data_IF_942567067401
#
_entry.id   IF_942567067401
#
_cell.length_a   1.000
_cell.length_b   1.000
_cell.length_c   1.000
_cell.angle_alpha   90.00
_cell.angle_beta   90.00
_cell.angle_gamma   90.00
#
_symmetry.space_group_name_H-M   'P 1'
#
loop_
_entity.id
_entity.type
_entity.pdbx_description
1 polymer ?
#
# COMPACT_ATOMS: atom_id res chain seq x y z
N UNK A 1 -2.68 10.30 -6.88
CA UNK A 1 -3.14 8.88 -7.41
C UNK A 1 -3.25 8.10 -5.90
N UNK A 2 -4.03 7.39 -5.82
CA UNK A 2 -4.33 6.43 -4.95
C UNK A 2 -3.09 5.65 -4.76
N UNK A 3 -2.46 4.85 -6.87
CA UNK A 3 -0.69 4.33 -6.24
C UNK A 3 0.06 5.22 -5.81
N UNK A 4 0.35 5.87 -6.16
CA UNK A 4 1.55 6.80 -5.74
C UNK A 4 1.44 6.77 -4.19
N UNK A 5 -0.03 7.31 -3.58
CA UNK A 5 -0.07 6.95 -1.94
C UNK A 5 -0.01 5.89 -0.94
N UNK A 6 -0.33 4.57 -1.95
CA UNK A 6 0.01 3.08 -1.16
C UNK A 6 1.28 3.24 -1.45
N UNK A 7 2.35 3.94 -1.81
CA UNK A 7 3.72 3.69 -1.36
C UNK A 7 4.40 4.60 -1.12
N UNK A 8 4.55 5.71 -1.06
CA UNK A 8 4.68 6.81 -0.30
C UNK A 8 4.23 7.27 0.68
N UNK A 9 3.24 7.04 0.97
CA UNK A 9 2.54 7.38 2.68
C UNK A 9 3.55 5.68 3.39
N UNK A 10 3.73 4.44 3.23
CA UNK A 10 4.23 3.93 4.01
C UNK A 10 5.88 4.42 3.96
N UNK A 11 6.41 4.48 3.08
CA UNK A 11 8.03 4.79 2.84
C UNK A 11 7.76 6.28 3.93
N UNK A 12 6.92 7.45 4.08
CA UNK A 12 6.89 8.60 4.74
C UNK A 12 6.88 7.74 6.24
N UNK A 13 6.06 6.72 6.68
CA UNK A 13 5.97 6.70 7.79
C UNK A 13 7.17 5.66 8.55
N UNK A 14 7.80 5.07 7.48
CA UNK A 14 9.24 4.40 8.11
C UNK A 14 10.50 5.04 8.02
N UNK A 15 10.61 6.36 7.21
CA UNK A 15 11.34 7.21 7.76
C UNK A 15 10.96 7.80 8.57
N UNK A 16 10.14 7.97 8.88
CA UNK A 16 9.71 9.39 10.42
C UNK A 16 10.18 8.11 11.51
N UNK A 17 9.47 6.18 11.60
CA UNK A 17 10.31 6.02 12.21
C UNK A 17 11.81 5.57 12.50
N UNK A 18 12.27 5.97 11.38
CA UNK A 18 13.99 5.90 11.33
C UNK A 18 14.34 6.73 12.12
N UNK A 19 13.90 8.53 12.11
CA UNK A 19 13.93 9.10 12.69
C UNK A 19 13.82 9.60 14.52
N UNK A 20 13.42 7.95 15.07
CA UNK A 20 13.10 7.94 16.30
C UNK A 20 11.46 8.52 16.75
N UNK A 21 10.95 8.75 15.47
CA UNK A 21 9.34 9.30 15.89
C UNK A 21 8.59 7.85 16.84
N UNK A 22 8.14 7.82 17.99
CA UNK A 22 8.18 7.23 18.62
C UNK A 22 6.46 6.08 18.11
N UNK A 23 6.44 5.00 17.75
CA UNK A 23 5.23 3.75 17.11
C UNK A 23 4.03 4.50 16.78
N UNK A 24 3.91 5.25 18.03
CA UNK A 24 2.11 5.80 18.94
C UNK A 24 1.94 7.01 17.82
N UNK A 25 2.83 7.55 17.35
CA UNK A 25 2.36 8.28 16.27
C UNK A 25 1.99 7.99 14.85
N UNK A 26 2.85 6.85 14.95
CA UNK A 26 3.07 6.77 13.51
C UNK A 26 1.80 5.67 13.06
N UNK A 27 1.43 4.65 14.10
CA UNK A 27 0.05 4.19 14.26
C UNK A 27 -1.00 5.34 14.22
N UNK A 28 -1.15 6.09 14.57
CA UNK A 28 -2.23 7.04 14.39
C UNK A 28 -2.60 7.65 13.45
N UNK A 29 -1.15 7.92 12.80
CA UNK A 29 -1.60 8.26 10.80
C UNK A 29 -1.87 7.43 10.55
N UNK A 30 -1.67 5.82 10.61
CA UNK A 30 -1.55 4.70 9.96
C UNK A 30 -3.03 4.39 9.98
N UNK A 31 -4.14 4.29 11.15
CA UNK A 31 -4.82 3.82 11.58
C UNK A 31 -5.75 5.08 11.16
N UNK A 32 -5.97 6.31 11.33
CA UNK A 32 -6.49 7.30 10.69
C UNK A 32 -6.83 6.97 9.19
N UNK A 33 -5.78 7.07 8.48
CA UNK A 33 -5.63 6.57 6.89
C UNK A 33 -6.83 5.55 6.26
N UNK A 34 -6.13 4.48 6.97
CA UNK A 34 -6.88 2.99 7.19
C UNK A 34 -8.24 3.12 7.16
N UNK A 35 -8.50 3.87 8.30
CA UNK A 35 -10.37 4.18 8.88
C UNK A 35 -10.50 5.09 7.96
N UNK A 36 -10.42 6.00 7.39
CA UNK A 36 -10.82 6.95 6.56
C UNK A 36 -11.24 6.11 4.76
N UNK A 37 -10.67 5.09 4.19
CA UNK A 37 -10.74 4.87 3.41
C UNK A 37 -11.84 3.70 3.32
N UNK A 38 -11.67 3.33 4.65
CA UNK A 38 -12.97 2.43 5.19
C UNK A 38 -14.74 2.90 5.32
N UNK A 39 -14.46 4.03 5.95
CA UNK A 39 -15.39 4.48 5.96
C UNK A 39 -15.66 5.78 4.63
N UNK A 40 -14.89 5.51 3.79
CA UNK A 40 -15.57 6.08 2.42
C UNK A 40 -15.69 5.23 1.38
N UNK A 41 -15.71 3.94 1.73
CA UNK A 41 -15.62 2.80 0.65
C UNK A 41 -17.06 1.92 1.14
N UNK A 42 -17.17 2.05 2.35
CA UNK A 42 -18.10 0.84 2.78
C UNK A 42 -19.91 1.11 2.28
N UNK A 43 -19.91 2.83 2.24
CA UNK A 43 -21.75 3.38 1.81
C UNK A 43 -21.30 2.59 0.16
N UNK A 44 -20.12 2.50 -0.38
CA UNK A 44 -20.04 2.47 -2.13
C UNK A 44 -19.92 1.51 -2.22
N UNK A 45 -19.61 0.55 -1.25
CA UNK A 45 -19.82 -1.06 -1.57
C UNK A 45 -21.11 -1.85 -1.21
N UNK A 46 -21.85 -0.90 -0.30
CA UNK A 46 -22.99 -1.46 0.10
C UNK A 46 -24.12 -1.05 -1.19
N UNK A 47 -23.65 -0.04 -1.69
CA UNK A 47 -25.02 0.60 -2.84
C UNK A 47 -24.71 0.01 -3.87
N UNK A 48 -23.25 -0.53 -4.31
CA UNK A 48 -23.00 -0.66 -5.93
C UNK A 48 -22.63 -2.24 -5.45
N UNK A 49 -22.34 -3.33 -4.39
CA UNK A 49 -22.31 -4.71 -4.76
C UNK A 49 -23.33 -5.61 -4.03
N UNK A 50 -23.56 -4.63 -2.74
CA UNK A 50 -24.33 -5.68 -1.72
C UNK A 50 -25.61 -5.57 -2.28
N UNK A 51 -26.55 -4.59 -2.82
CA UNK A 51 -27.84 -4.03 -3.43
C UNK A 51 -28.94 -4.88 -2.33
N UNK A 52 -28.33 -4.65 -0.76
CA UNK A 52 -29.12 -4.46 0.17
C UNK A 52 -29.44 -3.44 1.19
N UNK A 53 -30.35 -2.64 1.95
CA UNK A 53 -30.14 -1.76 2.82
C UNK A 53 -29.56 -2.12 4.21
N UNK A 54 -28.88 -2.43 4.18
CA UNK A 54 -28.19 -2.51 5.61
C UNK A 54 -28.17 -1.56 6.58
N UNK A 55 -29.24 -1.73 7.64
CA UNK A 55 -29.84 -0.43 8.50
C UNK A 55 -28.28 -0.02 9.39
N UNK A 56 -27.43 -0.72 9.79
CA UNK A 56 -26.47 0.39 10.11
C UNK A 56 -25.35 1.00 8.87
N UNK A 57 -25.44 0.53 7.82
CA UNK A 57 -24.61 1.49 6.59
C UNK A 57 -25.37 2.88 6.47
N UNK A 58 -27.04 2.79 6.67
CA UNK A 58 -27.64 3.74 6.94
C UNK A 58 -26.88 5.30 7.55
N UNK A 59 -26.29 4.63 8.61
CA UNK A 59 -25.48 5.85 9.64
C UNK A 59 -24.38 6.30 8.59
N UNK A 60 -23.94 5.69 7.70
CA UNK A 60 -22.65 6.24 6.98
C UNK A 60 -23.19 7.10 5.95
N UNK A 61 -24.11 6.64 4.89
CA UNK A 61 -25.11 7.11 4.03
C UNK A 61 -25.46 8.96 4.24
N UNK A 62 -26.11 8.93 5.11
CA UNK A 62 -27.22 9.97 5.62
C UNK A 62 -26.20 10.66 5.94
N UNK A 63 -26.08 12.12 5.89
CA UNK A 63 -25.46 13.04 6.25
C UNK A 63 -25.86 13.22 8.05
N UNK A 64 -27.23 13.27 8.20
CA UNK A 64 -27.78 13.47 9.50
C UNK A 64 -27.23 12.93 10.71
N UNK A 65 -27.12 11.37 10.46
CA UNK A 65 -26.84 10.29 10.93
C UNK A 65 -25.30 10.23 11.27
N UNK A 66 -24.33 10.30 9.98
CA UNK A 66 -23.22 10.67 10.51
C UNK A 66 -22.77 11.84 10.84
N UNK A 67 -23.24 13.47 11.20
CA UNK A 67 -22.74 14.17 12.05
C UNK A 67 -23.44 13.57 13.50
N UNK A 68 -24.25 13.24 13.57
CA UNK A 68 -24.54 12.93 14.97
C UNK A 68 -23.37 11.66 15.49
N UNK A 69 -22.78 10.73 14.49
CA UNK A 69 -21.80 9.69 15.09
C UNK A 69 -20.68 10.48 15.11
N UNK A 70 -19.92 11.68 14.50
CA UNK A 70 -18.93 12.26 14.75
C UNK A 70 -18.90 12.88 15.92
N UNK A 71 -20.23 13.08 16.47
CA UNK A 71 -20.08 14.06 17.72
C UNK A 71 -20.27 13.53 18.83
N UNK A 72 -20.90 12.12 18.50
CA UNK A 72 -20.72 11.07 19.58
C UNK A 72 -19.06 10.42 19.99
N UNK A 73 -18.59 10.59 18.95
CA UNK A 73 -17.34 9.57 18.76
C UNK A 73 -16.47 10.72 19.68
N UNK A 74 -16.98 12.73 19.27
CA UNK A 74 -15.91 13.42 19.56
C UNK A 74 -16.17 13.77 21.11
N UNK A 75 -17.50 13.79 21.62
CA UNK A 75 -17.64 13.65 22.88
C UNK A 75 -17.36 12.68 23.95
N UNK A 76 -17.16 11.63 23.22
CA UNK A 76 -16.04 10.23 23.84
C UNK A 76 -15.05 10.88 24.16
N UNK A 77 -14.07 10.82 22.81
CA UNK A 77 -12.46 11.65 22.59
C UNK A 77 -12.23 12.54 23.68
N UNK A 78 -12.95 13.64 23.70
CA UNK A 78 -13.17 14.96 24.73
C UNK A 78 -13.40 14.50 25.98
N UNK A 79 -14.15 13.67 26.35
CA UNK A 79 -14.06 13.29 27.81
C UNK A 79 -13.17 12.44 28.14
N UNK A 80 -12.19 11.86 27.30
CA UNK A 80 -11.38 10.96 27.43
C UNK A 80 -9.97 11.85 27.63
N UNK A 81 -9.88 12.95 27.01
CA UNK A 81 -8.85 14.38 27.27
C UNK A 81 -9.17 14.90 28.37
N UNK A 82 -9.98 15.41 28.59
CA UNK A 82 -10.18 15.86 29.73
C UNK A 82 -10.14 14.94 31.09
N UNK A 83 -10.25 13.83 31.09
CA UNK A 83 -10.14 12.82 32.18
C UNK A 83 -8.61 12.46 32.58
N UNK A 84 -8.16 12.21 31.43
CA UNK A 84 -6.57 12.53 31.05
C UNK A 84 -5.67 14.07 31.92
N UNK A 85 -6.53 15.10 31.40
CA UNK A 85 -5.52 15.90 31.93
C UNK A 85 -6.29 16.34 33.68
N UNK A 86 -7.00 15.54 34.03
CA UNK A 86 -7.74 16.06 35.51
C UNK A 86 -7.14 14.66 36.33
N UNK A 87 -7.43 13.20 35.68
CA UNK A 87 -6.81 12.30 36.55
C UNK A 87 -5.50 11.83 36.39
N UNK A 88 -4.71 12.22 34.99
CA UNK A 88 -3.05 11.84 34.51
C UNK A 88 -3.08 10.21 34.39
N UNK A 89 -4.30 9.48 34.54
CA UNK A 89 -4.36 8.17 34.06
C UNK A 89 -4.42 7.50 32.60
N UNK A 90 -3.43 6.46 32.23
CA UNK A 90 -3.24 5.85 31.67
C UNK A 90 -4.78 5.90 30.58
N UNK A 91 -5.41 5.15 31.15
CA UNK A 91 -6.72 4.33 30.57
C UNK A 91 -7.55 5.70 29.60
N UNK A 92 -7.43 6.51 30.06
CA UNK A 92 -8.22 8.27 29.60
C UNK A 92 -7.43 8.21 28.38
N UNK A 93 -6.27 8.26 28.53
CA UNK A 93 -5.53 8.34 27.17
C UNK A 93 -5.72 7.05 26.01
N UNK A 94 -5.92 5.90 26.14
CA UNK A 94 -6.67 5.41 25.42
C UNK A 94 -7.82 5.45 24.16
N UNK A 95 -8.40 6.22 25.81
CA UNK A 95 -9.84 5.92 24.97
C UNK A 95 -10.03 7.45 24.25
N UNK A 96 -9.27 8.61 24.59
CA UNK A 96 -8.92 9.43 23.39
C UNK A 96 -8.59 9.23 22.55
N UNK A 97 -7.14 8.74 22.39
CA UNK A 97 -6.65 8.20 21.20
C UNK A 97 -7.75 7.49 19.93
N UNK A 98 -8.11 6.29 20.64
CA UNK A 98 -8.66 5.18 20.05
C UNK A 98 -10.36 6.04 19.36
N UNK A 99 -11.21 6.53 20.00
CA UNK A 99 -12.24 7.46 19.56
C UNK A 99 -11.62 8.72 18.95
N UNK A 100 -10.47 9.21 19.02
CA UNK A 100 -9.76 10.89 18.26
C UNK A 100 -9.54 10.34 17.00
N UNK A 101 -8.96 9.07 16.87
CA UNK A 101 -8.51 8.64 15.76
C UNK A 101 -9.75 8.26 14.49
N UNK A 102 -10.98 7.66 15.44
CA UNK A 102 -12.33 7.46 14.44
C UNK A 102 -13.12 8.74 14.02
N UNK A 103 -12.70 9.53 14.94
CA UNK A 103 -13.40 11.09 14.89
C UNK A 103 -12.79 11.64 13.52
N UNK A 104 -11.61 11.22 13.65
CA UNK A 104 -10.69 12.42 12.39
C UNK A 104 -11.27 11.22 11.11
N UNK A 105 -11.03 10.31 11.68
CA UNK A 105 -11.17 9.44 10.29
C UNK A 105 -12.56 9.59 9.89
N UNK A 106 -13.82 9.84 10.75
CA UNK A 106 -15.13 10.19 9.61
C UNK A 106 -15.29 11.54 9.31
N UNK A 107 -14.44 12.50 9.80
CA UNK A 107 -14.55 14.07 9.27
C UNK A 107 -13.84 13.91 7.95
N UNK A 108 -12.86 12.81 7.99
CA UNK A 108 -11.96 13.13 6.69
C UNK A 108 -12.26 12.02 5.55
N UNK A 109 -13.44 10.85 6.18
CA UNK A 109 -14.09 10.30 5.16
C UNK A 109 -14.54 11.39 4.63
N UNK A 110 -15.41 12.28 4.94
CA UNK A 110 -17.02 13.01 4.27
C UNK A 110 -15.79 14.00 3.31
N UNK A 111 -14.76 14.47 3.33
CA UNK A 111 -13.95 15.11 2.61
C UNK A 111 -13.19 14.42 1.42
N UNK A 112 -13.28 12.99 1.84
CA UNK A 112 -12.39 12.03 0.81
C UNK A 112 -13.69 11.93 -0.20
N UNK A 113 -14.87 11.77 -0.03
CA UNK A 113 -16.12 11.19 -0.80
C UNK A 113 -16.41 12.47 -1.80
N UNK A 114 -16.03 13.63 -1.54
CA UNK A 114 -16.13 15.13 -2.55
C UNK A 114 -15.10 15.32 -3.04
N UNK A 115 -13.57 14.78 -2.46
CA UNK A 115 -12.35 15.21 -3.61
C UNK A 115 -12.22 13.72 -4.72
N UNK A 116 -12.61 12.58 -4.13
CA UNK A 116 -12.38 11.39 -4.81
C UNK A 116 -12.61 11.19 -6.08
N UNK A 117 -11.66 11.29 -6.86
CA UNK A 117 -12.50 10.60 -8.56
C UNK A 117 -13.21 9.70 -8.78
N UNK A 118 -14.38 9.22 -9.54
CA UNK A 118 -14.84 8.30 -9.91
C UNK A 118 -13.66 6.85 -9.86
N UNK A 119 -13.22 7.20 -10.94
CA UNK A 119 -12.07 5.72 -11.33
C UNK A 119 -11.37 5.91 -9.55
N UNK A 120 -11.13 6.36 -8.82
CA UNK A 120 -10.29 6.11 -7.83
C UNK A 120 -10.88 5.42 -6.83
N UNK A 121 -12.48 5.65 -6.54
CA UNK A 121 -13.67 4.94 -5.88
C UNK A 121 -13.71 3.16 -6.70
N UNK A 122 -13.62 3.43 -8.00
CA UNK A 122 -14.15 1.99 -8.63
C UNK A 122 -12.84 1.11 -8.60
N UNK A 123 -11.57 1.74 -8.73
CA UNK A 123 -10.48 0.52 -8.43
C UNK A 123 -10.74 -0.16 -6.69
N UNK A 124 -11.15 0.44 -5.85
CA UNK A 124 -11.28 0.38 -4.56
C UNK A 124 -12.66 -1.08 -5.02
N UNK A 125 -13.48 -0.57 -5.63
CA UNK A 125 -14.15 -1.54 -5.77
C UNK A 125 -13.91 -2.83 -6.59
N UNK A 126 -13.71 -2.69 -7.81
CA UNK A 126 -12.83 -3.40 -8.17
C UNK A 126 -11.77 -4.34 -7.46
N UNK A 127 -11.48 -4.02 -6.70
CA UNK A 127 -10.93 -4.87 -5.59
C UNK A 127 -11.50 -5.46 -4.55
N UNK A 128 -12.38 -5.37 -4.30
CA UNK A 128 -13.14 -5.79 -3.25
C UNK A 128 -14.04 -6.87 -3.86
N UNK A 129 -14.51 -6.84 -5.64
CA UNK A 129 -15.38 -7.51 -6.63
C UNK A 129 -14.59 -7.17 -7.60
N UNK A 130 -14.12 -8.10 -8.71
CA UNK A 130 -13.56 -7.91 -9.88
C UNK A 130 -14.74 -8.07 -10.48
N UNK A 131 -15.65 -8.72 -10.25
CA UNK A 131 -16.91 -9.23 -11.53
C UNK A 131 -17.64 -7.36 -11.87
N UNK A 132 -17.86 -6.49 -11.01
CA UNK A 132 -17.91 -5.40 -11.12
C UNK A 132 -17.65 -4.78 -12.55
N UNK A 133 -16.66 -4.98 -12.80
CA UNK A 133 -16.04 -4.62 -13.84
C UNK A 133 -15.22 -5.45 -14.77
N UNK A 134 -16.09 -6.76 -15.48
CA UNK A 134 -15.13 -7.32 -16.37
C UNK A 134 -15.03 -7.68 -17.35
N UNK A 135 -15.25 -6.44 -18.04
CA UNK A 135 -14.42 -6.23 -19.08
C UNK A 135 -13.49 -4.86 -18.81
N UNK A 136 -12.63 -4.26 -17.98
CA UNK A 136 -12.15 -3.31 -17.78
C UNK A 136 -11.28 -3.40 -16.58
N UNK A 137 -10.89 -2.93 -15.49
CA UNK A 137 -10.08 -3.32 -14.71
C UNK A 137 -9.85 -4.55 -13.92
N UNK A 138 -11.16 -5.00 -14.16
CA UNK A 138 -11.65 -6.01 -13.39
C UNK A 138 -10.68 -7.56 -13.83
N UNK A 139 -11.55 -7.07 -15.16
CA UNK A 139 -10.59 -8.02 -16.27
C UNK A 139 -9.48 -8.50 -15.55
N UNK A 140 -8.69 -7.16 -15.90
CA UNK A 140 -7.21 -7.49 -15.42
C UNK A 140 -6.50 -8.12 -13.92
N UNK A 141 -7.15 -8.07 -13.27
CA UNK A 141 -7.21 -9.03 -11.92
C UNK A 141 -7.83 -10.41 -12.11
N UNK A 142 -8.55 -10.70 -12.52
CA UNK A 142 -8.96 -11.53 -13.19
C UNK A 142 -8.07 -12.87 -13.85
N UNK A 143 -7.57 -11.95 -15.19
CA UNK A 143 -6.90 -12.84 -15.84
C UNK A 143 -5.42 -12.97 -15.17
N UNK A 144 -4.79 -11.70 -14.61
CA UNK A 144 -3.53 -12.16 -13.74
C UNK A 144 -3.50 -13.21 -13.35
N UNK A 145 -5.01 -13.39 -12.43
CA UNK A 145 -4.88 -14.70 -11.41
C UNK A 145 -4.86 -15.54 -11.93
N UNK A 146 -5.47 -15.86 -13.19
CA UNK A 146 -5.40 -17.04 -13.87
C UNK A 146 -4.23 -17.10 -14.19
N UNK A 147 -3.42 -16.04 -15.01
CA UNK A 147 -2.07 -16.69 -15.66
C UNK A 147 -0.99 -16.96 -14.60
N UNK A 148 -1.02 -16.22 -13.37
CA UNK A 148 -0.90 -16.95 -11.90
C UNK A 148 -0.50 -18.53 -11.69
N UNK A 149 -1.84 -18.83 -11.65
CA UNK A 149 -2.63 -20.37 -11.40
C UNK A 149 -2.23 -21.51 -12.78
N UNK A 150 -2.23 -20.86 -13.68
CA UNK A 150 -1.66 -21.30 -14.99
C UNK A 150 -0.50 -22.45 -14.69
N UNK A 151 0.71 -21.18 -14.54
CA UNK A 151 2.00 -21.47 -14.30
C UNK A 151 2.58 -22.96 -13.31
N UNK A 152 1.51 -23.47 -12.63
CA UNK A 152 2.29 -24.39 -11.97
C UNK A 152 3.39 -24.70 -11.09
N UNK A 153 4.06 -25.63 -10.92
CA UNK A 153 5.21 -25.31 -10.38
C UNK A 153 6.69 -24.88 -11.71
N UNK A 154 6.53 -25.34 -12.46
CA UNK A 154 7.33 -25.03 -13.48
C UNK A 154 7.38 -24.28 -14.47
N UNK A 155 6.12 -23.26 -14.67
CA UNK A 155 5.61 -22.31 -16.00
C UNK A 155 5.38 -23.35 -16.89
N UNK A 156 4.89 -22.52 -17.82
CA UNK A 156 4.32 -23.22 -19.55
C UNK A 156 5.83 -23.12 -20.21
N UNK A 157 6.59 -22.56 -20.07
CA UNK A 157 7.63 -22.60 -20.61
C UNK A 157 7.89 -20.66 -21.13
N UNK A 158 8.99 -20.75 -21.81
CA UNK A 158 9.44 -18.80 -22.03
C UNK A 158 8.80 -18.66 -23.47
N UNK A 159 7.51 -17.74 -23.46
CA UNK A 159 7.20 -17.38 -24.37
C UNK A 159 6.18 -17.90 -24.67
N UNK A 160 5.86 -19.09 -23.86
CA UNK A 160 4.37 -20.04 -24.11
C UNK A 160 3.15 -19.80 -23.45
N UNK A 161 3.27 -18.88 -22.93
CA UNK A 161 2.31 -18.26 -21.53
C UNK A 161 0.84 -18.00 -22.64
N UNK A 162 0.45 -18.58 -22.32
CA UNK A 162 -1.34 -18.51 -22.86
C UNK A 162 -1.96 -16.80 -22.52
N UNK A 163 -1.79 -16.64 -21.52
CA UNK A 163 -2.44 -15.60 -21.30
C UNK A 163 -1.70 -13.91 -21.38
N UNK A 164 -0.36 -13.95 -21.38
CA UNK A 164 0.52 -13.21 -21.89
C UNK A 164 0.30 -13.28 -23.52
N UNK A 165 0.89 -14.02 -24.29
CA UNK A 165 0.41 -14.44 -25.64
C UNK A 165 -0.59 -13.93 -26.46
N UNK A 166 -1.42 -13.99 -26.00
CA UNK A 166 -3.08 -13.39 -26.56
C UNK A 166 -2.90 -11.59 -26.08
N UNK A 167 -2.27 -11.26 -25.09
CA UNK A 167 -2.33 -9.78 -24.72
C UNK A 167 -3.90 -9.39 -24.41
N UNK A 168 -4.21 -10.54 -23.13
CA UNK A 168 -4.84 -10.32 -22.56
C UNK A 168 -5.28 -9.55 -21.67
N UNK A 169 -3.75 -9.16 -20.77
CA UNK A 169 -3.68 -7.68 -19.74
C UNK A 169 -3.20 -6.86 -20.72
N UNK A 170 -3.57 -5.98 -20.89
CA UNK A 170 -3.20 -4.60 -20.96
C UNK A 170 -2.58 -4.14 -20.02
N UNK A 171 -0.92 -3.84 -20.51
CA UNK A 171 0.06 -3.06 -19.69
C UNK A 171 0.76 -3.92 -18.87
N UNK A 172 0.32 -5.12 -19.33
CA UNK A 172 1.45 -6.42 -18.69
C UNK A 172 2.83 -6.43 -18.87
N UNK A 173 3.76 -6.16 -19.54
CA UNK A 173 4.55 -5.30 -19.22
C UNK A 173 5.53 -4.46 -18.13
N UNK A 174 4.61 -3.54 -18.07
CA UNK A 174 4.91 -2.73 -16.72
C UNK A 174 4.08 -3.38 -15.53
N UNK A 175 3.12 -3.12 -15.62
CA UNK A 175 2.38 -3.37 -14.24
C UNK A 175 2.26 -4.71 -13.22
N UNK A 176 2.06 -5.72 -14.38
CA UNK A 176 1.77 -7.40 -14.55
C UNK A 176 2.67 -7.99 -14.53
N UNK A 177 4.07 -7.71 -14.96
CA UNK A 177 4.96 -8.31 -15.27
C UNK A 177 5.25 -9.57 -14.64
N UNK A 178 4.66 -9.29 -12.86
CA UNK A 178 4.83 -10.56 -12.12
C UNK A 178 3.96 -11.49 -12.45
N UNK A 179 3.03 -11.21 -13.13
CA UNK A 179 2.07 -12.88 -14.13
C UNK A 179 2.02 -13.34 -14.64
N UNK A 180 3.03 -12.67 -15.69
CA UNK A 180 3.75 -13.07 -17.59
C UNK A 180 4.77 -14.09 -16.86
N UNK A 181 5.59 -13.64 -15.66
CA UNK A 181 6.71 -14.18 -15.13
C UNK A 181 6.26 -15.63 -14.22
N UNK A 182 5.25 -15.35 -13.39
CA UNK A 182 4.73 -16.78 -12.67
C UNK A 182 3.84 -17.57 -13.74
N UNK A 183 3.53 -17.26 -15.15
CA UNK A 183 2.86 -17.91 -16.18
C UNK A 183 3.91 -18.87 -16.78
N UNK A 184 4.92 -18.10 -17.51
CA UNK A 184 5.98 -18.61 -18.22
C UNK A 184 6.73 -19.37 -17.27
N UNK A 185 7.45 -19.46 -16.01
CA UNK A 185 8.74 -19.97 -15.05
C UNK A 185 8.12 -20.35 -13.76
N UNK A 186 6.74 -21.00 -13.85
CA UNK A 186 5.74 -20.83 -12.36
C UNK A 186 6.01 -20.80 -11.57
N UNK A 187 5.63 -21.32 -9.97
CA UNK A 187 6.04 -20.98 -8.96
C UNK A 187 7.52 -20.85 -8.74
N UNK A 188 8.42 -21.60 -9.40
CA UNK A 188 10.42 -21.87 -9.22
C UNK A 188 10.59 -20.07 -9.51
N UNK A 189 9.89 -19.54 -10.92
CA UNK A 189 10.16 -18.01 -11.35
C UNK A 189 9.78 -17.13 -10.40
N UNK A 190 8.76 -17.14 -9.61
CA UNK A 190 8.40 -16.42 -8.83
C UNK A 190 9.39 -16.35 -7.00
N UNK A 191 10.04 -17.48 -6.62
CA UNK A 191 11.10 -17.72 -6.33
C UNK A 191 12.00 -17.09 -6.52
N UNK A 192 12.64 -17.51 -7.50
CA UNK A 192 13.74 -16.72 -7.98
C UNK A 192 13.98 -15.09 -7.78
N UNK A 193 12.55 -14.36 -8.58
CA UNK A 193 12.33 -12.81 -8.32
C UNK A 193 12.30 -12.26 -6.81
N UNK A 194 11.81 -13.12 -6.22
CA UNK A 194 11.51 -12.84 -4.04
C UNK A 194 12.68 -12.71 -3.86
N UNK A 195 13.68 -13.90 -4.29
CA UNK A 195 14.75 -14.31 -3.48
C UNK A 195 15.79 -13.12 -4.12
N UNK A 196 16.15 -12.69 -5.41
CA UNK A 196 16.95 -11.78 -5.88
C UNK A 196 16.43 -10.35 -5.17
N UNK A 197 14.84 -9.83 -4.95
CA UNK A 197 14.66 -8.98 -4.46
C UNK A 197 15.12 -8.89 -2.99
N UNK A 198 14.76 -9.80 -2.44
CA UNK A 198 15.19 -10.28 -0.22
C UNK A 198 16.79 -9.76 -0.73
N UNK A 199 17.81 -10.51 -1.45
CA UNK A 199 19.17 -10.06 -1.63
C UNK A 199 19.16 -8.52 -1.64
N UNK A 200 18.92 -7.89 -2.72
CA UNK A 200 18.86 -5.94 -2.37
C UNK A 200 18.38 -5.37 -1.45
N UNK A 201 17.44 -6.18 -0.48
CA UNK A 201 16.75 -5.86 0.40
C UNK A 201 17.85 -5.65 1.41
N UNK A 202 18.10 -7.56 1.55
CA UNK A 202 19.09 -7.52 2.58
C UNK A 202 20.72 -6.76 3.06
N UNK A 203 21.18 -6.75 1.40
CA UNK A 203 22.19 -5.77 1.59
C UNK A 203 22.13 -3.97 1.96
N UNK A 204 20.56 -3.87 1.14
CA UNK A 204 20.73 -2.38 1.54
C UNK A 204 20.28 -2.10 3.14
N UNK A 205 19.69 -3.16 4.20
CA UNK A 205 19.89 -3.45 5.57
C UNK A 205 21.01 -3.04 5.95
N UNK A 206 22.42 -4.13 5.37
CA UNK A 206 23.42 -4.27 5.80
C UNK A 206 24.24 -2.87 5.84
N UNK A 207 23.61 -2.28 4.74
CA UNK A 207 24.30 -0.26 4.48
C UNK A 207 24.07 0.10 5.58
N UNK A 208 22.88 -0.36 5.82
CA UNK A 208 22.53 1.01 7.26
C UNK A 208 22.73 0.77 8.62
N UNK A 209 22.98 -0.38 8.67
CA UNK A 209 23.69 -1.07 10.27
C UNK A 209 25.00 -0.90 10.21
N UNK A 210 25.72 -0.84 9.05
CA UNK A 210 27.12 0.01 9.20
C UNK A 210 27.53 1.68 9.12
N UNK A 211 26.27 1.74 8.59
CA UNK A 211 26.67 3.41 8.20
C UNK A 211 26.76 4.25 9.44
N UNK A 212 27.93 4.67 10.17
CA UNK A 212 27.94 6.08 11.10
C UNK A 212 27.32 7.50 10.57
N UNK A 213 26.55 8.03 9.40
CA UNK A 213 26.60 9.18 9.19
C UNK A 213 25.13 8.98 9.06
N UNK A 214 24.40 9.84 9.94
CA UNK A 214 22.87 9.92 10.23
C UNK A 214 22.44 10.36 8.97
N UNK A 215 23.01 11.33 7.82
CA UNK A 215 22.07 11.47 6.70
C UNK A 215 22.35 10.47 5.71
N UNK A 216 23.26 9.28 5.61
CA UNK A 216 23.11 8.43 5.16
C UNK A 216 22.49 7.14 5.62
N UNK A 217 22.14 7.19 6.80
CA UNK A 217 21.29 6.26 7.14
C UNK A 217 19.71 6.85 6.71
N UNK A 218 19.56 7.78 6.72
CA UNK A 218 17.98 8.09 6.62
C UNK A 218 17.82 7.83 5.15
N UNK A 219 18.75 8.19 4.39
CA UNK A 219 18.69 7.90 2.86
C UNK A 219 18.61 6.79 2.58
N UNK A 220 19.93 5.97 2.80
CA UNK A 220 19.32 4.30 2.83
C UNK A 220 17.98 4.03 3.11
N UNK A 221 17.46 4.39 4.43
CA UNK A 221 16.47 3.51 5.24
C UNK A 221 14.93 4.45 4.20
N UNK A 222 14.92 5.58 3.64
CA UNK A 222 14.19 5.60 2.68
C UNK A 222 14.46 4.81 1.52
N UNK A 223 15.22 4.35 0.45
CA UNK A 223 15.00 3.75 -0.54
C UNK A 223 14.92 2.29 0.03
N UNK A 224 15.23 1.78 1.36
CA UNK A 224 15.02 1.04 1.65
C UNK A 224 13.45 0.37 1.70
N UNK A 225 12.75 1.55 1.82
CA UNK A 225 11.33 1.32 2.07
C UNK A 225 10.72 1.13 0.86
N UNK A 226 11.33 2.57 -0.07
CA UNK A 226 10.86 2.54 -1.15
C UNK A 226 10.71 0.95 -2.23
N UNK A 227 12.28 0.37 -2.04
CA UNK A 227 12.49 -0.79 -2.63
C UNK A 227 11.18 -2.03 -2.02
N UNK A 228 10.93 -2.12 -0.58
CA UNK A 228 9.74 -2.97 -0.06
C UNK A 228 8.74 -2.72 -0.55
N UNK A 229 8.09 -1.89 -0.52
CA UNK A 229 6.56 -1.29 -1.28
C UNK A 229 6.30 -1.49 -2.35
N UNK A 230 6.97 -0.68 -3.09
CA UNK A 230 7.18 -0.76 -4.71
C UNK A 230 6.94 -2.70 -4.72
N UNK A 231 7.90 -3.41 -4.34
CA UNK A 231 7.56 -5.04 -4.74
C UNK A 231 6.43 -5.48 -4.09
N UNK A 232 6.03 -5.17 -2.56
CA UNK A 232 5.25 -5.73 -1.62
C UNK A 232 3.33 -4.98 -2.79
N UNK A 233 3.49 -4.13 -3.27
CA UNK A 233 2.22 -3.38 -4.12
C UNK A 233 1.91 -3.36 -4.97
N UNK A 234 3.23 -4.11 -5.85
CA UNK A 234 3.15 -4.84 -7.64
C UNK A 234 2.60 -5.64 -7.09
N UNK A 235 3.68 -6.91 -6.39
CA UNK A 235 3.21 -8.66 -6.56
C UNK A 235 1.59 -8.52 -5.58
N UNK A 236 1.51 -7.73 -4.81
CA UNK A 236 -0.23 -8.01 -3.89
C UNK A 236 -1.26 -7.27 -4.63
N UNK A 237 -0.57 -6.72 -6.03
CA UNK A 237 -1.78 -6.13 -6.34
C UNK A 237 -1.94 -7.12 -7.90
N UNK A 238 -1.05 -8.19 -8.33
CA UNK A 238 -1.10 -8.86 -9.37
C UNK A 238 -1.40 -10.50 -8.79
N UNK A 239 -1.32 -10.58 -7.74
CA UNK A 239 -2.14 -11.96 -6.42
C UNK A 239 -3.58 -11.28 -6.19
N UNK A 240 -3.65 -10.13 -6.37
CA UNK A 240 -5.22 -9.79 -5.89
C UNK A 240 -5.12 -9.22 -4.49
N UNK A 241 -4.31 -9.26 -3.46
CA UNK A 241 -4.26 -8.69 -2.27
C UNK A 241 -4.28 -7.21 -2.02
N UNK A 242 -3.87 -6.32 -2.90
CA UNK A 242 -4.01 -5.06 -2.97
C UNK A 242 -4.67 -4.75 -4.14
N UNK A 243 -5.37 -3.71 -3.92
CA UNK A 243 -5.88 -3.12 -5.67
C UNK A 243 -5.33 -2.06 -6.40
N UNK A 244 -5.54 -2.36 -7.75
CA UNK A 244 -5.41 -1.67 -8.67
C UNK A 244 -4.06 -0.31 -8.30
N UNK A 245 -3.07 0.22 -8.70
CA UNK A 245 -2.25 1.12 -8.25
C UNK A 245 -1.22 1.50 -9.51
N UNK A 246 -1.08 0.60 -10.52
CA UNK A 246 -0.54 0.92 -11.72
C UNK A 246 1.26 1.45 -11.71
N UNK A 247 1.61 0.81 -10.36
CA UNK A 247 2.95 1.30 -9.89
C UNK A 247 4.00 -0.47 -10.69
N UNK A 248 4.75 0.03 -11.35
CA UNK A 248 6.19 -0.66 -11.74
C UNK A 248 6.31 -1.50 -10.72
N UNK A 249 7.20 -2.80 -10.82
CA UNK A 249 8.35 -3.30 -10.22
C UNK A 249 9.59 -2.91 -10.67
N UNK A 250 10.37 -2.13 -9.80
CA UNK A 250 11.75 -1.56 -10.01
C UNK A 250 12.47 -2.54 -10.68
N UNK A 251 13.32 -2.71 -11.55
CA UNK A 251 14.27 -3.55 -12.21
C UNK A 251 13.68 -4.36 -13.14
N UNK A 252 12.62 -4.72 -12.97
CA UNK A 252 11.56 -5.91 -13.85
C UNK A 252 10.67 -5.41 -14.72
N UNK A 253 10.11 -4.31 -14.43
CA UNK A 253 9.26 -3.76 -15.19
C UNK A 253 9.50 -3.17 -16.32
N UNK A 254 8.89 -2.75 -17.03
CA UNK A 254 8.86 -2.00 -18.97
C UNK A 254 8.61 -0.52 -18.20
N UNK A 255 10.05 0.08 -17.73
CA UNK A 255 9.69 1.42 -17.15
C UNK A 255 11.09 2.36 -17.05
N UNK A 256 11.07 3.58 -18.12
CA UNK A 256 12.44 3.68 -18.29
C UNK A 256 12.60 4.31 -16.93
N UNK A 257 12.01 5.41 -16.62
CA UNK A 257 12.02 6.42 -15.63
C UNK A 257 12.18 5.27 -14.43
N UNK A 258 11.65 4.37 -14.19
CA UNK A 258 11.77 3.53 -12.43
C UNK A 258 12.96 3.05 -12.47
N UNK A 259 13.07 2.56 -13.86
CA UNK A 259 14.79 2.07 -13.97
C UNK A 259 15.88 2.72 -13.78
N UNK A 260 15.56 4.15 -14.12
CA UNK A 260 16.86 5.02 -13.91
C UNK A 260 16.74 5.23 -12.37
N UNK A 261 15.77 5.37 -11.95
CA UNK A 261 15.19 5.74 -10.40
C UNK A 261 16.07 4.86 -9.48
N UNK A 262 15.66 3.61 -10.29
CA UNK A 262 16.32 2.32 -9.77
C UNK A 262 17.64 2.35 -9.29
N UNK A 263 18.50 2.32 -10.38
CA UNK A 263 19.89 2.57 -10.91
C UNK A 263 20.38 4.00 -10.08
N UNK A 264 20.11 4.69 -10.07
CA UNK A 264 20.28 5.83 -8.99
C UNK A 264 20.46 5.55 -7.53
N UNK A 265 19.56 4.91 -6.93
CA UNK A 265 19.00 4.80 -5.95
C UNK A 265 20.28 4.10 -5.29
N UNK A 266 20.66 2.67 -6.79
CA UNK A 266 21.97 1.78 -6.15
C UNK A 266 23.15 2.54 -5.85
N UNK A 267 23.00 3.26 -6.83
CA UNK A 267 24.51 4.09 -7.05
C UNK A 267 24.64 5.02 -5.92
N UNK A 268 23.44 5.61 -5.47
CA UNK A 268 23.71 6.39 -3.84
C UNK A 268 23.81 5.19 -2.47
N UNK A 269 23.25 4.31 -3.06
CA UNK A 269 23.53 3.18 -1.38
C UNK A 269 24.81 2.79 -1.94
N UNK A 270 25.79 2.45 -2.77
CA UNK A 270 27.15 2.22 -3.06
C UNK A 270 28.36 3.54 -2.69
N UNK A 271 27.73 4.42 -2.92
CA UNK A 271 28.54 5.97 -2.57
C UNK A 271 28.17 5.86 -0.72
N UNK A 272 27.35 5.64 -0.12
CA UNK A 272 27.18 5.84 1.56
C UNK A 272 28.16 4.65 1.67
N UNK A 273 27.71 3.10 1.27
CA UNK A 273 28.70 2.18 1.34
C UNK A 273 30.01 2.59 1.25
N UNK A 274 30.41 2.85 0.06
CA UNK A 274 32.18 3.30 0.29
C UNK A 274 32.50 4.59 1.21
N UNK A 275 31.86 5.19 1.62
CA UNK A 275 32.20 6.68 2.44
C UNK A 275 32.05 6.37 3.94
N UNK A 276 31.38 5.52 4.14
CA UNK A 276 31.87 4.65 5.91
C UNK A 276 32.88 4.27 6.12
N UNK A 277 33.81 3.58 4.87
CA UNK A 277 35.27 3.11 5.25
C UNK A 277 36.20 4.41 5.47
N UNK A 278 36.15 5.25 4.94
CA UNK A 278 36.90 6.77 5.01
C UNK A 278 36.69 7.00 6.55
N UNK A 279 35.52 6.90 7.14
CA UNK A 279 35.67 7.38 8.56
C UNK A 279 36.50 5.96 9.65
N UNK A 280 36.91 5.10 9.24
CA UNK A 280 37.34 4.66 10.02
C UNK A 280 38.91 4.63 10.01
N UNK A 281 39.06 5.44 10.08
CA UNK A 281 41.21 6.28 10.74
C UNK A 281 41.10 6.84 11.67
#
# INVERSE_FOLDING_TARGET
>A
DLGTSSVYIPIFLVMCYMAGMPLRYLMMVFLTGMLTIIFTVLPIWESQILQKDLIWMNILTDQRLRLILILAFGSISFIGIAGYLLYKSKYFYWIAYGWGIATVALIMSIAAGKVLKPYQVQRLIIFLDPSTDPLGSGWNIIQSKIAIGSGSLFGQGFLNGTQSHYRFLPQQSTDFIFSILSEEWGFVGGIIVFTLYFIILMRTITIIKNTKNIHGYYIASGILAMFFFHFVVNVGMVMGIMPITGIPLIFLSYGGSSLWTGMICIGILMSINYRQLDLSF
#
